data_IF_984189793003
#
_entry.id   IF_984189793003
#
_cell.length_a   1.000
_cell.length_b   1.000
_cell.length_c   1.000
_cell.angle_alpha   90.00
_cell.angle_beta   90.00
_cell.angle_gamma   90.00
#
_symmetry.space_group_name_H-M   'P 1'
#
loop_
_entity.id
_entity.type
_entity.pdbx_description
1 polymer ?
#
# COMPACT_ATOMS: atom_id res chain seq x y z
N UNK A 1 -4.63 6.67 54.12
CA UNK A 1 -4.58 6.32 52.70
C UNK A 1 -4.46 7.24 51.97
N UNK A 2 -3.01 7.89 51.51
CA UNK A 2 -3.19 9.06 50.85
C UNK A 2 -3.04 8.44 49.23
N UNK A 3 -4.40 8.29 48.58
CA UNK A 3 -4.14 8.22 47.22
C UNK A 3 -2.90 9.42 46.11
N UNK A 4 -1.72 8.89 45.89
CA UNK A 4 -1.14 9.47 44.92
C UNK A 4 -2.14 10.16 43.58
N UNK A 5 -1.78 11.52 43.59
CA UNK A 5 -2.53 12.23 42.65
C UNK A 5 -1.98 12.53 41.32
N UNK A 6 -0.41 11.81 41.28
CA UNK A 6 0.26 11.90 39.82
C UNK A 6 -0.63 11.54 38.84
N UNK A 7 -0.90 12.79 37.76
CA UNK A 7 -1.35 12.31 36.70
C UNK A 7 -0.57 11.37 35.43
N UNK A 8 -1.02 10.41 35.41
CA UNK A 8 -0.16 9.50 34.21
C UNK A 8 -0.73 9.80 32.98
N UNK A 9 -0.14 10.36 31.98
CA UNK A 9 -0.30 10.49 30.69
C UNK A 9 0.87 9.64 29.52
N UNK A 10 0.10 9.27 28.44
CA UNK A 10 0.86 8.26 27.28
C UNK A 10 0.36 9.46 25.98
N UNK A 11 1.19 9.84 25.04
CA UNK A 11 1.28 10.40 24.05
C UNK A 11 1.27 9.31 22.91
N UNK A 12 0.30 8.89 22.19
CA UNK A 12 0.56 8.48 21.30
C UNK A 12 0.75 9.29 19.60
N UNK A 13 1.94 9.18 19.10
CA UNK A 13 2.06 9.55 17.85
C UNK A 13 2.02 8.94 16.78
N UNK A 14 1.21 9.15 16.41
CA UNK A 14 0.47 8.56 14.68
C UNK A 14 1.63 8.89 13.38
N UNK A 15 2.00 8.26 12.84
CA UNK A 15 2.73 8.20 11.72
C UNK A 15 2.33 9.56 10.79
N UNK A 16 3.76 10.05 10.47
CA UNK A 16 3.44 11.67 9.15
C UNK A 16 2.51 11.37 7.89
N UNK A 17 1.32 11.79 7.90
CA UNK A 17 0.54 11.80 6.40
C UNK A 17 -0.24 13.11 6.39
N UNK A 18 -0.84 13.45 5.42
CA UNK A 18 -1.69 14.46 5.37
C UNK A 18 -3.16 14.26 6.22
N UNK A 19 -2.54 15.01 7.47
CA UNK A 19 -3.77 15.27 8.48
C UNK A 19 -3.21 16.05 9.38
N UNK A 20 -3.98 16.79 10.50
CA UNK A 20 -3.61 17.37 11.66
C UNK A 20 -3.34 15.98 12.81
N UNK A 21 -2.09 16.20 13.28
CA UNK A 21 -1.62 15.23 13.92
C UNK A 21 -2.15 15.64 15.63
N UNK A 22 -2.85 14.54 16.18
CA UNK A 22 -4.11 14.63 17.37
C UNK A 22 -4.75 15.07 17.53
N UNK A 23 -5.85 14.16 17.06
CA UNK A 23 -7.47 14.37 17.29
C UNK A 23 -7.66 12.65 17.27
N UNK A 24 -7.36 12.04 18.37
CA UNK A 24 -8.01 10.80 18.91
C UNK A 24 -9.21 10.12 17.67
N UNK A 25 -8.74 8.76 17.10
CA UNK A 25 -10.12 8.65 15.99
C UNK A 25 -10.44 9.27 14.70
N UNK A 26 -9.23 10.13 14.20
CA UNK A 26 -9.75 10.17 13.06
C UNK A 26 -8.30 9.80 12.21
N UNK A 27 -9.24 8.40 11.15
CA UNK A 27 -7.64 8.22 10.42
C UNK A 27 -7.15 8.85 9.26
N UNK A 28 -5.62 9.37 9.92
CA UNK A 28 -4.78 9.93 9.08
C UNK A 28 -4.07 8.97 7.97
N UNK A 29 -4.24 9.75 6.69
CA UNK A 29 -3.85 9.09 5.48
C UNK A 29 -2.29 8.41 5.54
N UNK A 30 -1.85 8.28 6.70
CA UNK A 30 -0.31 7.97 6.62
C UNK A 30 0.16 6.29 6.41
N UNK A 31 -1.06 5.33 6.51
CA UNK A 31 -0.59 3.94 6.64
C UNK A 31 -1.46 3.53 5.23
N UNK A 32 -1.78 4.39 4.46
CA UNK A 32 -2.96 3.99 3.17
C UNK A 32 -2.06 3.48 2.50
N UNK A 33 -2.18 2.19 1.55
CA UNK A 33 -0.96 1.51 0.57
C UNK A 33 -2.12 2.17 -0.38
N UNK A 34 -1.62 2.41 -1.41
CA UNK A 34 -2.44 2.82 -2.91
C UNK A 34 -2.14 1.57 -3.69
N UNK A 35 -3.18 0.80 -4.36
CA UNK A 35 -2.41 0.34 -5.65
C UNK A 35 -3.03 0.70 -6.63
N UNK A 36 -1.99 0.68 -8.27
CA UNK A 36 -2.34 1.16 -9.34
C UNK A 36 -2.12 -0.20 -10.39
N UNK A 37 -2.37 0.02 -11.57
CA UNK A 37 -1.80 -0.77 -12.89
C UNK A 37 -1.96 0.20 -13.76
N UNK A 38 -0.62 0.08 -14.90
CA UNK A 38 -0.86 0.69 -15.90
C UNK A 38 -0.33 -0.16 -17.13
N UNK A 39 -0.61 -0.42 -17.90
CA UNK A 39 -0.60 -1.04 -19.30
C UNK A 39 1.17 -0.66 -19.68
N UNK A 40 2.18 -0.93 -20.04
CA UNK A 40 3.46 -0.77 -20.27
C UNK A 40 3.12 -0.20 -21.99
N UNK A 41 2.05 -0.67 -22.90
CA UNK A 41 1.64 -0.31 -24.20
C UNK A 41 0.84 0.09 -24.59
N UNK A 42 0.51 0.46 -25.11
CA UNK A 42 -0.97 1.51 -25.74
C UNK A 42 -1.26 1.11 -26.74
N UNK A 43 -1.32 -0.36 -27.29
CA UNK A 43 -1.48 -1.17 -28.14
C UNK A 43 -0.22 -2.82 -28.04
N UNK A 44 -0.90 -4.29 -28.09
CA UNK A 44 -0.04 -5.00 -28.31
C UNK A 44 0.12 -5.67 -30.12
N UNK A 45 0.22 -6.17 -30.84
CA UNK A 45 0.55 -7.24 -31.65
C UNK A 45 -0.11 -8.51 -31.18
N UNK A 46 -0.93 -9.39 -32.84
CA UNK A 46 -1.19 -10.31 -32.41
C UNK A 46 -0.35 -11.14 -31.71
N UNK A 47 1.08 -11.08 -31.80
CA UNK A 47 2.25 -12.71 -31.61
C UNK A 47 3.13 -11.77 -30.17
N UNK A 48 2.14 -10.78 -29.49
CA UNK A 48 2.64 -10.32 -28.46
C UNK A 48 2.33 -10.57 -27.10
N UNK A 49 2.79 -10.88 -26.17
CA UNK A 49 1.99 -10.67 -24.61
C UNK A 49 1.35 -9.13 -24.28
N UNK A 50 0.48 -9.02 -23.48
CA UNK A 50 0.43 -7.24 -22.97
C UNK A 50 1.25 -7.81 -21.73
N UNK A 51 1.61 -6.60 -21.39
CA UNK A 51 2.39 -6.46 -20.44
C UNK A 51 1.46 -5.28 -19.65
N UNK A 52 1.49 -5.44 -17.72
CA UNK A 52 1.15 -4.54 -17.20
C UNK A 52 2.32 -3.70 -16.19
N UNK A 53 2.64 -2.90 -14.98
CA UNK A 53 2.96 -2.62 -14.47
C UNK A 53 1.88 -2.38 -12.93
N UNK A 54 1.99 -3.39 -12.05
CA UNK A 54 1.38 -2.95 -11.32
C UNK A 54 2.39 -2.34 -9.55
N UNK A 55 1.83 -0.95 -8.99
CA UNK A 55 2.57 0.08 -8.61
C UNK A 55 1.52 -0.14 -7.43
N UNK A 56 3.06 0.32 -6.19
CA UNK A 56 2.03 0.84 -4.67
C UNK A 56 2.81 1.98 -4.61
N UNK A 57 2.09 3.04 -3.77
CA UNK A 57 2.90 4.01 -3.02
C UNK A 57 3.84 4.51 -2.11
N UNK A 58 4.05 2.82 -1.43
CA UNK A 58 5.33 2.84 -0.41
C UNK A 58 5.53 1.81 -0.06
N UNK A 59 6.79 1.34 0.09
CA UNK A 59 7.58 0.45 0.57
C UNK A 59 6.96 -0.75 1.07
N UNK A 60 6.55 -1.86 1.08
CA UNK A 60 6.31 -2.62 2.64
C UNK A 60 7.34 -3.43 3.25
N UNK A 61 7.14 -3.93 4.30
CA UNK A 61 8.03 -4.89 5.26
C UNK A 61 7.82 -6.33 5.05
N UNK A 62 6.60 -6.19 4.30
CA UNK A 62 5.98 -7.73 3.98
C UNK A 62 5.63 -7.96 2.03
N UNK A 63 5.53 -9.03 1.90
CA UNK A 63 4.91 -8.92 0.42
C UNK A 63 3.48 -8.72 0.06
N UNK A 64 2.70 -8.14 -0.65
CA UNK A 64 1.78 -7.84 -1.11
C UNK A 64 1.61 -8.42 -2.14
N UNK A 65 0.55 -9.48 -2.00
CA UNK A 65 -0.34 -10.35 -3.18
C UNK A 65 -1.61 -9.67 -3.84
N UNK A 66 -1.50 -8.89 -5.33
CA UNK A 66 -2.70 -8.31 -5.56
C UNK A 66 -3.42 -9.41 -6.19
N UNK A 67 -4.67 -9.79 -6.53
CA UNK A 67 -5.20 -10.39 -7.25
C UNK A 67 -5.91 -9.47 -7.90
N UNK A 68 -5.85 -10.18 -9.66
CA UNK A 68 -6.88 -9.32 -10.51
C UNK A 68 -7.71 -10.16 -10.95
N UNK A 69 -8.55 -9.37 -11.36
CA UNK A 69 -10.14 -9.71 -11.62
C UNK A 69 -10.21 -10.96 -12.50
N UNK A 70 -8.93 -11.40 -13.12
CA UNK A 70 -8.83 -12.40 -13.88
C UNK A 70 -8.09 -13.50 -13.15
N UNK A 71 -8.31 -13.22 -11.65
CA UNK A 71 -7.96 -14.21 -10.98
C UNK A 71 -6.54 -15.04 -11.01
N UNK A 72 -5.35 -13.67 -11.38
CA UNK A 72 -3.60 -13.88 -11.82
C UNK A 72 -3.24 -13.61 -10.62
N UNK A 73 -2.68 -13.30 -10.00
CA UNK A 73 -2.06 -13.00 -8.47
C UNK A 73 -0.81 -12.05 -9.04
N UNK A 74 -0.21 -11.22 -8.61
CA UNK A 74 1.20 -10.65 -8.90
C UNK A 74 1.25 -10.32 -7.32
N UNK A 75 3.03 -10.65 -7.10
CA UNK A 75 3.44 -10.38 -5.57
C UNK A 75 4.10 -9.40 -6.21
N UNK A 76 4.07 -8.18 -5.04
CA UNK A 76 5.01 -7.40 -5.04
C UNK A 76 5.71 -7.49 -3.66
N UNK A 77 7.30 -7.99 -3.77
CA UNK A 77 7.89 -8.34 -2.96
C UNK A 77 8.20 -7.25 -1.43
N UNK A 78 8.17 -7.71 -0.60
CA UNK A 78 8.74 -6.71 0.51
C UNK A 78 9.71 -5.90 -0.03
N UNK A 79 10.03 -4.85 0.43
CA UNK A 79 10.66 -3.63 0.00
C UNK A 79 10.83 -3.12 -1.34
N UNK A 80 9.72 -3.48 -2.54
CA UNK A 80 9.42 -3.38 -3.94
C UNK A 80 8.12 -2.17 -4.08
N UNK A 81 8.19 -1.30 -5.18
CA UNK A 81 6.91 -1.18 -4.95
C UNK A 81 6.55 -0.99 -6.46
N UNK A 82 6.83 -2.25 -6.91
CA UNK A 82 5.90 -2.42 -8.05
C UNK A 82 6.33 -3.65 -8.34
N UNK A 83 5.44 -4.49 -9.53
CA UNK A 83 5.68 -6.13 -9.89
C UNK A 83 5.07 -5.93 -11.29
N UNK A 84 5.89 -6.81 -12.51
CA UNK A 84 5.43 -7.04 -13.74
C UNK A 84 4.39 -8.06 -13.73
N UNK A 85 3.25 -7.61 -14.90
CA UNK A 85 2.55 -8.85 -14.86
C UNK A 85 2.20 -8.49 -16.48
N UNK A 86 2.72 -10.28 -16.77
CA UNK A 86 1.97 -10.26 -18.18
C UNK A 86 0.72 -11.39 -18.48
N UNK A 87 -0.43 -11.01 -19.21
CA UNK A 87 -1.10 -11.48 -19.68
C UNK A 87 -1.22 -12.82 -20.80
N UNK A 88 -0.86 -14.04 -20.25
CA UNK A 88 -0.86 -14.61 -21.46
C UNK A 88 -2.29 -15.06 -22.38
N UNK A 89 -2.10 -15.27 -23.53
CA UNK A 89 -3.31 -15.13 -24.15
C UNK A 89 -3.58 -16.63 -23.77
#
# INVERSE_FOLDING_TARGET
>A
LTLDKTPVSTEVTDEPGSGTPGTPGTPNEGDLVQVSIVADQKSVLENEEPTFTVKINTKLDHDLIVTLSNDAKVTIKAGDTSAQYTHAA
#
